data_IF_727461882955
#
_entry.id   IF_727461882955
#
_cell.length_a   1.000
_cell.length_b   1.000
_cell.length_c   1.000
_cell.angle_alpha   90.00
_cell.angle_beta   90.00
_cell.angle_gamma   90.00
#
_symmetry.space_group_name_H-M   'P 1'
#
loop_
_entity.id
_entity.type
_entity.pdbx_description
1 polymer ?
#
# COMPACT_ATOMS: atom_id res chain seq x y z
N UNK A 1 -9.04 -16.04 11.66
CA UNK A 1 -8.62 -15.67 12.88
C UNK A 1 -7.26 -15.58 12.71
N UNK A 2 -6.46 -14.44 13.44
CA UNK A 2 -4.96 -14.24 13.38
C UNK A 2 -4.28 -14.28 14.59
N UNK A 3 -3.20 -14.98 15.67
CA UNK A 3 -2.98 -14.93 16.37
C UNK A 3 -1.47 -13.90 16.38
N UNK A 4 -1.25 -12.51 16.92
CA UNK A 4 -0.17 -12.05 16.80
C UNK A 4 0.48 -12.00 18.76
N UNK A 5 1.87 -12.68 18.04
CA UNK A 5 2.99 -12.99 19.25
C UNK A 5 3.63 -11.49 19.57
N UNK A 6 3.92 -11.27 20.97
CA UNK A 6 4.88 -10.32 21.23
C UNK A 6 5.59 -10.72 21.87
N UNK A 7 6.97 -10.20 21.84
CA UNK A 7 8.51 -10.43 22.27
C UNK A 7 8.19 -9.73 24.22
N UNK A 8 7.00 -9.03 24.30
CA UNK A 8 6.91 -8.51 26.01
C UNK A 8 5.81 -7.41 25.88
N UNK A 9 5.37 -7.50 27.03
CA UNK A 9 4.09 -6.10 27.19
C UNK A 9 3.74 -4.90 26.69
N UNK A 10 5.51 -4.39 26.46
CA UNK A 10 5.81 -2.72 26.24
C UNK A 10 5.50 -3.03 24.07
N UNK A 11 5.52 -4.19 23.56
CA UNK A 11 5.83 -4.56 22.45
C UNK A 11 4.19 -4.48 22.06
N UNK A 12 3.52 -5.09 22.68
CA UNK A 12 1.89 -5.63 22.77
C UNK A 12 1.01 -4.41 23.26
N UNK A 13 1.73 -3.67 24.06
CA UNK A 13 0.85 -2.03 23.95
C UNK A 13 1.26 -0.88 22.97
N UNK A 14 2.43 -1.04 22.11
CA UNK A 14 2.93 -0.11 21.55
C UNK A 14 1.97 -0.69 19.93
N UNK A 15 1.96 -1.68 19.97
CA UNK A 15 0.76 -2.19 19.01
C UNK A 15 -0.52 -2.28 19.17
N UNK A 16 -1.14 -2.15 20.10
CA UNK A 16 -2.69 -2.52 20.60
C UNK A 16 -3.08 -0.67 20.63
N UNK A 17 -2.39 0.30 21.24
CA UNK A 17 -2.64 1.22 21.57
C UNK A 17 -3.19 2.48 20.28
N UNK A 18 -2.19 1.90 18.98
CA UNK A 18 -2.65 3.24 17.99
C UNK A 18 -4.02 2.47 17.37
N UNK A 19 -4.24 0.45 17.23
CA UNK A 19 -5.35 -0.15 16.74
C UNK A 19 -6.12 0.00 17.88
N UNK A 20 -6.44 1.58 19.15
CA UNK A 20 -7.57 0.98 19.95
C UNK A 20 -7.98 -0.07 20.29
N UNK A 21 -7.00 -1.19 20.71
CA UNK A 21 -7.45 -2.56 21.11
C UNK A 21 -7.31 -3.02 21.99
N UNK A 22 -7.92 -3.64 23.31
CA UNK A 22 -7.25 -4.53 24.26
C UNK A 22 -7.85 -5.95 24.47
N UNK A 23 -7.24 -6.52 23.55
CA UNK A 23 -7.69 -8.18 23.60
C UNK A 23 -7.28 -8.63 25.00
N UNK A 24 -7.80 -10.19 25.11
CA UNK A 24 -7.34 -10.74 26.43
C UNK A 24 -5.66 -11.24 26.10
N UNK A 25 -5.38 -11.05 27.06
CA UNK A 25 -3.84 -11.59 26.37
C UNK A 25 -3.24 -13.34 27.37
N UNK A 26 -2.80 -13.54 26.41
CA UNK A 26 -2.50 -14.78 27.13
C UNK A 26 -1.21 -15.34 27.04
N UNK A 27 -0.32 -14.87 28.43
CA UNK A 27 1.20 -15.14 28.56
C UNK A 27 1.73 -16.38 28.67
N UNK A 28 2.44 -16.37 27.61
CA UNK A 28 3.48 -17.98 27.58
C UNK A 28 4.30 -18.20 28.97
N UNK A 29 4.97 -19.11 29.05
CA UNK A 29 5.82 -19.45 30.32
C UNK A 29 7.42 -18.84 30.11
N UNK A 30 7.74 -18.44 29.04
CA UNK A 30 8.73 -17.74 28.81
C UNK A 30 8.80 -16.67 28.54
N UNK A 31 7.69 -15.65 28.74
CA UNK A 31 7.42 -14.23 29.22
C UNK A 31 6.93 -13.28 27.68
N UNK A 32 6.62 -14.27 27.14
CA UNK A 32 6.01 -13.79 25.56
C UNK A 32 4.61 -13.53 26.21
N UNK A 33 3.69 -13.07 24.74
CA UNK A 33 2.40 -12.18 25.20
C UNK A 33 1.63 -12.86 23.84
N UNK A 34 0.59 -13.98 24.16
CA UNK A 34 -0.08 -13.93 22.76
C UNK A 34 -1.71 -13.55 22.62
N UNK A 35 -1.66 -12.81 21.78
CA UNK A 35 -3.19 -11.92 21.74
C UNK A 35 -4.02 -12.67 20.37
N UNK A 36 -5.21 -13.11 20.39
CA UNK A 36 -6.33 -13.23 19.18
C UNK A 36 -6.59 -12.04 18.87
N UNK A 37 -6.83 -11.61 17.29
CA UNK A 37 -7.34 -10.75 16.97
C UNK A 37 -8.23 -11.02 15.82
N UNK A 38 -9.19 -10.70 15.56
CA UNK A 38 -9.98 -10.74 13.94
C UNK A 38 -10.16 -9.56 13.07
N UNK A 39 -9.63 -9.64 12.03
CA UNK A 39 -9.96 -8.52 10.88
C UNK A 39 -11.36 -8.47 10.59
N UNK A 40 -11.79 -7.55 11.02
CA UNK A 40 -13.13 -7.65 10.12
C UNK A 40 -13.41 -6.54 9.10
N UNK A 41 -14.17 -6.58 8.07
CA UNK A 41 -14.42 -5.08 6.97
C UNK A 41 -14.87 -4.17 7.83
N UNK A 42 -14.36 -3.28 7.31
CA UNK A 42 -15.11 -1.79 7.60
C UNK A 42 -16.50 -1.75 7.59
N UNK A 43 -16.82 -1.96 6.20
CA UNK A 43 -18.65 -2.52 6.22
C UNK A 43 -19.06 -3.17 7.42
N UNK A 44 -18.82 -3.85 7.77
CA UNK A 44 -19.19 -4.71 8.91
C UNK A 44 -19.89 -4.08 10.33
N UNK A 45 -20.39 -3.50 9.93
CA UNK A 45 -21.22 -2.74 11.42
C UNK A 45 -21.12 -3.22 12.54
N UNK A 46 -21.11 -4.27 12.47
CA UNK A 46 -20.84 -5.29 14.03
C UNK A 46 -19.79 -5.20 14.28
N UNK A 47 -19.02 -4.68 14.09
CA UNK A 47 -17.46 -4.85 14.28
C UNK A 47 -17.12 -3.32 15.49
N UNK A 48 -18.35 -2.96 15.44
CA UNK A 48 -18.10 -1.83 16.75
C UNK A 48 -18.91 -2.03 17.75
N UNK A 49 -19.81 -3.02 17.72
CA UNK A 49 -20.47 -3.45 18.69
C UNK A 49 -19.46 -4.26 19.70
N UNK A 50 -19.38 -3.94 21.17
CA UNK A 50 -18.41 -5.07 22.15
C UNK A 50 -18.81 -6.31 22.32
N UNK A 51 -19.03 -7.35 22.07
CA UNK A 51 -19.30 -8.34 22.52
C UNK A 51 -18.08 -8.88 23.21
N UNK A 52 -19.24 -9.16 24.24
CA UNK A 52 -18.76 -10.06 25.72
C UNK A 52 -17.84 -10.99 25.63
N UNK A 53 -16.74 -11.03 26.04
CA UNK A 53 -16.14 -12.45 25.62
C UNK A 53 -15.77 -13.18 24.19
N UNK A 54 -15.96 -11.92 23.07
CA UNK A 54 -15.50 -11.75 21.59
C UNK A 54 -13.87 -11.28 21.82
N UNK A 55 -13.18 -11.91 20.90
CA UNK A 55 -11.52 -11.44 21.08
C UNK A 55 -11.87 -10.25 20.20
N UNK A 56 -10.28 -9.00 20.23
CA UNK A 56 -10.58 -8.29 20.08
C UNK A 56 -10.69 -8.02 17.92
N UNK A 57 -11.49 -7.20 17.73
CA UNK A 57 -11.70 -7.14 16.42
C UNK A 57 -11.32 -5.54 15.95
N UNK A 58 -10.77 -5.58 14.57
CA UNK A 58 -10.38 -4.32 13.83
C UNK A 58 -10.65 -4.69 12.76
N UNK A 59 -11.49 -3.39 12.46
CA UNK A 59 -11.66 -3.43 11.59
C UNK A 59 -10.59 -2.53 10.01
N UNK A 60 -10.42 -3.59 8.86
CA UNK A 60 -9.86 -2.82 8.23
C UNK A 60 -10.26 -2.63 6.60
N UNK A 61 -10.18 -1.53 6.53
CA UNK A 61 -10.45 -0.99 4.70
C UNK A 61 -9.37 -1.52 3.97
N UNK A 62 -10.25 -2.65 2.97
CA UNK A 62 -9.31 -3.44 2.21
C UNK A 62 -9.48 -2.46 0.71
N UNK A 63 -8.17 -1.74 0.17
CA UNK A 63 -8.27 -0.64 -1.00
C UNK A 63 -7.85 -1.02 -1.98
N UNK A 64 -9.09 -1.03 -2.89
CA UNK A 64 -9.13 -1.31 -4.36
C UNK A 64 -7.28 -0.71 -5.30
N UNK A 65 -7.29 -2.04 -6.20
CA UNK A 65 -5.99 -0.90 -7.07
C UNK A 65 -6.30 -0.17 -7.54
N UNK A 66 -7.37 0.29 -8.29
CA UNK A 66 -7.99 1.40 -8.98
C UNK A 66 -7.83 2.50 -7.75
N UNK A 67 -8.08 2.32 -6.25
CA UNK A 67 -7.65 3.76 -5.24
C UNK A 67 -6.77 3.95 -5.04
N UNK A 68 -5.48 2.64 -5.14
CA UNK A 68 -3.91 2.88 -5.64
C UNK A 68 -3.59 3.86 -6.52
N UNK A 69 -4.26 3.60 -7.63
CA UNK A 69 -3.83 4.02 -8.96
C UNK A 69 -4.14 5.83 -8.88
N UNK A 70 -5.64 5.72 -8.35
CA UNK A 70 -6.41 7.36 -7.97
C UNK A 70 -5.03 7.99 -6.86
N UNK A 71 -5.05 7.53 -5.90
CA UNK A 71 -4.21 8.43 -4.82
C UNK A 71 -3.07 8.63 -5.13
N UNK A 72 -2.11 7.57 -5.68
CA UNK A 72 -0.79 7.96 -6.96
C UNK A 72 -0.92 9.23 -7.92
N UNK A 73 -2.34 9.05 -8.54
CA UNK A 73 -2.31 9.90 -9.92
C UNK A 73 -2.21 11.63 -8.94
N UNK A 74 -3.09 12.01 -7.86
CA UNK A 74 -2.58 12.90 -7.11
C UNK A 74 -0.67 12.99 -6.36
N UNK A 75 0.12 12.51 -6.93
CA UNK A 75 1.17 12.77 -6.83
C UNK A 75 2.27 13.10 -7.42
N UNK A 76 1.77 13.53 -9.06
CA UNK A 76 2.58 13.99 -10.29
C UNK A 76 2.75 15.02 -9.77
N UNK A 77 4.13 15.70 -10.37
CA UNK A 77 4.35 16.88 -10.32
C UNK A 77 3.85 17.73 -11.63
N UNK A 78 2.74 18.45 -11.42
CA UNK A 78 2.51 18.99 -12.43
C UNK A 78 3.32 20.31 -13.05
N UNK A 79 3.61 20.86 -14.06
CA UNK A 79 3.74 21.93 -14.62
C UNK A 79 2.94 22.84 -14.82
N UNK A 80 3.35 24.11 -13.98
CA UNK A 80 2.27 25.42 -13.87
C UNK A 80 1.24 25.75 -14.95
N UNK A 81 1.81 25.56 -16.12
CA UNK A 81 1.10 25.82 -17.36
C UNK A 81 -0.28 24.96 -17.57
N UNK A 82 -0.40 24.24 -16.73
CA UNK A 82 -1.67 23.21 -16.68
C UNK A 82 -2.12 23.15 -15.77
N UNK A 83 -1.87 23.47 -14.71
CA UNK A 83 -2.60 24.14 -13.76
C UNK A 83 -3.36 25.53 -13.51
N UNK A 84 -2.86 26.28 -14.37
CA UNK A 84 -3.27 27.52 -14.58
C UNK A 84 -4.74 27.13 -15.51
N UNK A 85 -4.38 25.82 -16.10
CA UNK A 85 -5.47 25.88 -17.44
C UNK A 85 -7.36 24.92 -16.71
N UNK A 86 -6.29 25.09 -15.33
CA UNK A 86 -7.72 23.59 -14.77
C UNK A 86 -7.70 22.79 -15.34
N UNK A 87 -6.67 22.21 -15.91
CA UNK A 87 -6.78 21.20 -16.64
C UNK A 87 -6.37 19.34 -15.76
N UNK A 88 -5.58 19.51 -15.02
CA UNK A 88 -4.85 19.29 -13.41
C UNK A 88 -5.94 19.56 -12.34
N UNK A 89 -6.29 18.45 -11.60
CA UNK A 89 -6.66 18.84 -9.96
C UNK A 89 -5.37 19.40 -9.26
N UNK A 90 -5.63 20.48 -8.00
CA UNK A 90 -4.82 20.63 -7.38
C UNK A 90 -3.98 20.25 -6.33
N UNK A 91 -3.36 19.83 -6.13
CA UNK A 91 -2.66 18.34 -5.19
C UNK A 91 -3.46 19.08 -3.83
N UNK A 92 -4.72 18.82 -3.07
CA UNK A 92 -5.21 18.85 -2.15
C UNK A 92 -4.22 18.15 -1.05
N UNK A 93 -3.71 18.67 0.22
CA UNK A 93 -3.18 17.84 0.88
C UNK A 93 -4.31 17.14 1.87
N UNK A 94 -4.49 16.04 1.91
CA UNK A 94 -5.44 15.30 2.97
C UNK A 94 -5.34 15.76 4.10
N UNK A 95 -6.67 16.39 4.57
CA UNK A 95 -6.67 17.12 5.91
C UNK A 95 -6.77 15.94 6.60
N UNK A 96 -6.42 15.77 7.20
CA UNK A 96 -6.19 14.84 8.28
C UNK A 96 -4.93 14.25 9.18
N UNK A 97 -4.08 15.28 9.60
CA UNK A 97 -3.36 15.32 10.83
C UNK A 97 -1.97 14.06 10.77
N UNK A 98 -1.65 13.41 9.34
CA UNK A 98 -0.51 13.47 9.07
C UNK A 98 0.46 14.29 8.37
N UNK A 99 1.26 15.47 9.08
CA UNK A 99 2.05 16.63 8.58
C UNK A 99 2.69 16.17 7.59
N UNK A 100 2.42 15.43 6.72
CA UNK A 100 3.40 15.26 5.42
C UNK A 100 2.37 16.41 4.61
N UNK A 101 3.30 17.70 4.04
CA UNK A 101 2.95 18.48 2.95
C UNK A 101 2.87 17.53 1.61
N UNK A 102 1.61 17.55 1.09
CA UNK A 102 1.50 16.51 -0.13
C UNK A 102 0.94 15.31 0.01
N UNK A 103 0.47 14.29 1.18
CA UNK A 103 -0.20 13.20 1.36
C UNK A 103 1.12 12.30 1.67
N UNK A 104 0.59 11.04 2.25
CA UNK A 104 1.11 9.92 2.85
C UNK A 104 2.34 9.27 1.54
N UNK A 105 2.04 9.36 0.19
CA UNK A 105 2.71 9.19 -1.28
C UNK A 105 3.34 9.58 -1.51
N UNK A 106 3.88 11.59 -1.13
CA UNK A 106 4.54 12.40 -1.78
C UNK A 106 6.04 11.80 -1.56
N UNK A 107 6.38 11.60 -0.28
CA UNK A 107 7.73 11.04 -0.22
C UNK A 107 8.02 9.71 -0.77
N UNK A 108 7.36 9.06 -1.21
CA UNK A 108 7.48 7.41 -1.59
C UNK A 108 7.16 7.46 -3.01
N UNK A 109 6.65 7.98 -3.69
CA UNK A 109 6.76 8.14 -5.66
C UNK A 109 6.83 9.68 -6.18
N UNK A 110 7.80 9.86 -6.77
CA UNK A 110 7.94 11.01 -7.08
C UNK A 110 8.12 10.87 -8.77
N UNK A 111 6.88 11.21 -9.53
CA UNK A 111 7.03 11.48 -10.54
C UNK A 111 7.18 12.86 -10.92
N UNK A 112 8.39 13.40 -12.06
CA UNK A 112 8.65 14.46 -12.68
C UNK A 112 7.91 14.77 -13.64
N UNK A 113 7.98 16.07 -14.34
CA UNK A 113 7.91 16.37 -15.49
C UNK A 113 8.81 17.15 -16.35
N UNK A 114 8.69 16.49 -17.87
CA UNK A 114 9.67 17.78 -18.56
C UNK A 114 8.70 18.45 -19.73
N UNK A 115 9.58 18.64 -20.78
CA UNK A 115 8.96 19.02 -22.07
C UNK A 115 9.51 18.38 -23.28
N UNK A 116 10.61 17.94 -22.70
CA UNK A 116 11.35 17.08 -23.90
C UNK A 116 11.99 15.70 -23.04
N UNK A 117 11.71 14.49 -23.72
CA UNK A 117 12.03 13.46 -22.84
C UNK A 117 13.50 13.65 -22.43
N UNK A 118 13.55 13.07 -21.05
CA UNK A 118 14.52 12.77 -19.86
C UNK A 118 15.96 11.48 -20.58
N UNK A 119 17.07 12.17 -20.37
CA UNK A 119 17.96 10.77 -20.77
C UNK A 119 18.41 10.51 -19.69
N UNK A 120 17.96 10.93 -18.39
CA UNK A 120 18.14 9.93 -16.69
C UNK A 120 16.53 9.48 -16.79
N UNK A 121 16.23 8.77 -17.23
CA UNK A 121 14.81 8.49 -16.69
C UNK A 121 14.57 6.98 -16.41
N UNK A 122 14.29 6.33 -15.23
CA UNK A 122 13.37 4.46 -15.22
C UNK A 122 12.86 4.69 -15.90
N UNK A 123 11.87 5.23 -16.31
CA UNK A 123 10.43 5.23 -17.01
C UNK A 123 10.29 6.55 -17.45
N UNK A 124 9.83 6.90 -18.67
CA UNK A 124 9.72 8.41 -19.14
C UNK A 124 8.07 7.52 -20.00
N UNK A 125 6.97 8.82 -20.09
CA UNK A 125 6.01 8.35 -20.67
C UNK A 125 5.40 9.74 -21.60
N UNK A 126 5.67 9.84 -22.43
CA UNK A 126 4.84 10.92 -23.29
C UNK A 126 3.18 11.02 -23.20
N UNK A 127 2.47 12.14 -22.35
CA UNK A 127 1.64 12.42 -22.23
C UNK A 127 1.36 13.79 -23.11
N UNK A 128 0.20 14.58 -23.54
CA UNK A 128 -0.60 15.88 -23.92
C UNK A 128 0.36 16.60 -24.01
N UNK A 129 1.78 15.97 -24.73
CA UNK A 129 3.04 16.69 -25.83
C UNK A 129 4.00 16.89 -24.56
N UNK A 130 4.00 16.75 -23.45
CA UNK A 130 4.68 16.80 -22.61
C UNK A 130 5.15 15.57 -22.18
N UNK A 131 6.29 15.14 -21.05
CA UNK A 131 7.13 13.95 -20.60
C UNK A 131 6.97 14.04 -18.97
N UNK A 132 6.16 13.28 -18.46
CA UNK A 132 6.53 12.43 -17.53
C UNK A 132 7.51 11.50 -16.90
N UNK A 133 8.09 11.01 -15.74
CA UNK A 133 9.27 10.27 -15.35
C UNK A 133 9.52 10.11 -14.28
N UNK A 134 10.27 9.32 -14.00
CA UNK A 134 10.77 9.01 -12.57
C UNK A 134 12.46 8.84 -12.82
N UNK A 135 13.09 9.28 -12.35
CA UNK A 135 14.68 9.16 -12.63
C UNK A 135 14.93 8.24 -12.17
N UNK A 136 16.14 7.87 -12.73
CA UNK A 136 16.91 6.65 -12.19
C UNK A 136 17.68 6.89 -11.17
N UNK A 137 18.10 8.10 -10.62
CA UNK A 137 18.81 8.12 -9.38
C UNK A 137 17.46 7.99 -7.76
N UNK A 138 15.95 7.78 -8.63
CA UNK A 138 15.13 7.89 -7.41
C UNK A 138 14.37 6.72 -7.19
N UNK A 139 15.58 5.44 -6.16
CA UNK A 139 15.30 4.38 -5.62
C UNK A 139 14.28 4.10 -4.59
N UNK A 140 13.64 4.95 -3.82
CA UNK A 140 12.26 4.60 -3.40
C UNK A 140 11.63 4.95 -4.50
N UNK A 141 11.38 5.44 -5.49
CA UNK A 141 10.25 5.33 -6.43
C UNK A 141 10.39 4.51 -6.97
N UNK A 142 11.36 3.67 -7.57
CA UNK A 142 11.48 2.26 -8.10
C UNK A 142 11.00 1.20 -7.40
N UNK A 143 11.01 1.19 -6.28
CA UNK A 143 11.00 -0.35 -5.05
C UNK A 143 9.50 -0.14 -5.07
N UNK A 144 8.97 1.25 -4.93
CA UNK A 144 7.53 1.38 -4.94
C UNK A 144 7.17 1.14 -5.68
N UNK A 145 6.87 1.34 -7.24
CA UNK A 145 6.63 1.32 -8.43
C UNK A 145 6.31 -0.39 -8.92
N UNK A 146 7.70 -0.81 -8.79
CA UNK A 146 7.78 -2.42 -8.56
C UNK A 146 6.54 -3.37 -7.55
N UNK A 147 6.59 -2.46 -6.02
CA UNK A 147 5.50 -3.02 -5.09
C UNK A 147 4.30 -3.11 -6.18
N UNK A 148 3.92 -1.35 -6.89
CA UNK A 148 2.71 -1.50 -7.47
C UNK A 148 1.84 -2.47 -8.54
N UNK A 149 3.56 -2.72 -9.16
CA UNK A 149 3.82 -4.04 -10.49
C UNK A 149 3.62 -4.87 -10.27
N UNK A 150 3.78 -5.50 -9.02
CA UNK A 150 3.93 -6.70 -7.97
C UNK A 150 1.93 -7.04 -7.98
N UNK A 151 1.69 -5.91 -7.08
CA UNK A 151 0.12 -5.93 -6.65
C UNK A 151 -0.69 -5.93 -7.87
N UNK A 152 -0.51 -5.49 -9.16
CA UNK A 152 -0.96 -5.49 -10.50
C UNK A 152 -0.85 -7.16 -10.94
N UNK A 153 0.12 -7.33 -10.74
CA UNK A 153 0.50 -8.82 -11.59
C UNK A 153 -0.20 -10.06 -10.93
N UNK A 154 -0.11 -9.55 -9.32
CA UNK A 154 -1.07 -10.70 -8.86
C UNK A 154 -2.55 -10.38 -9.11
N UNK A 155 -3.27 -9.70 -9.40
CA UNK A 155 -4.55 -9.19 -10.17
C UNK A 155 -4.89 -9.22 -11.17
N UNK A 156 -3.98 -9.42 -12.09
CA UNK A 156 -3.94 -10.03 -13.96
C UNK A 156 -3.99 -11.68 -13.89
N UNK A 157 -4.15 -12.38 -12.91
CA UNK A 157 -3.25 -13.62 -12.98
C UNK A 157 -2.76 -13.90 -13.30
N UNK A 158 -1.69 -12.85 -13.85
CA UNK A 158 -0.18 -13.23 -14.73
C UNK A 158 0.57 -13.29 -13.56
N UNK A 159 0.72 -14.71 -13.13
CA UNK A 159 1.45 -15.62 -12.62
C UNK A 159 2.18 -16.06 -14.29
N UNK A 160 3.24 -15.91 -14.50
CA UNK A 160 3.56 -16.98 -15.17
C UNK A 160 4.15 -18.42 -14.55
N UNK A 161 2.88 -18.83 -15.12
CA UNK A 161 2.87 -20.39 -14.29
C UNK A 161 3.58 -21.30 -15.33
N UNK A 162 4.74 -21.65 -14.77
CA UNK A 162 5.24 -22.39 -15.11
C UNK A 162 4.81 -23.53 -15.84
N UNK A 163 4.33 -23.86 -16.82
CA UNK A 163 3.42 -25.07 -17.72
C UNK A 163 4.24 -26.44 -17.23
N UNK A 164 3.61 -27.04 -16.62
CA UNK A 164 4.55 -28.09 -15.91
C UNK A 164 4.79 -29.03 -17.19
N UNK A 165 6.08 -29.56 -17.55
CA UNK A 165 6.41 -30.30 -18.92
C UNK A 165 6.33 -31.33 -18.78
N UNK A 166 5.36 -32.10 -19.06
CA UNK A 166 5.15 -33.83 -18.67
C UNK A 166 6.06 -34.07 -20.05
N UNK A 167 6.85 -34.56 -19.78
CA UNK A 167 7.98 -35.42 -20.64
C UNK A 167 7.59 -37.25 -20.25
N UNK A 168 6.97 -37.39 -21.16
CA UNK A 168 6.79 -39.03 -21.18
C UNK A 168 7.90 -39.82 -21.69
N UNK A 169 8.27 -40.83 -21.09
CA UNK A 169 9.23 -41.65 -21.90
C UNK A 169 8.79 -42.82 -22.69
N UNK A 170 9.17 -42.77 -24.05
CA UNK A 170 9.15 -43.07 -25.09
C UNK A 170 9.78 -44.58 -24.50
N UNK A 171 9.02 -45.98 -23.81
CA UNK A 171 9.89 -47.05 -24.27
C UNK A 171 9.92 -47.75 -25.17
N UNK A 172 10.53 -48.46 -25.73
CA UNK A 172 10.62 -49.23 -27.30
C UNK A 172 10.36 -50.76 -26.41
#
# INVERSE_FOLDING_TARGET
MMQAHYLDDEEAQRVENPLGIRPEKTFLADGSAATAIEFTSVRDFTARIPQKGANARVPVKLTSFFEILFDLSNHVDIPAEVQMKQIARPITPLTGGCGIPGGLYKAIILIRNSSMHPDDAYVAIGYRGGWFFISDSALMSKDYLMLVRSVFSLLSGDIQTMTPLLTLPVAR
#
